data_IF_586064108617
#
_entry.id   IF_586064108617
#
_cell.length_a   1.000
_cell.length_b   1.000
_cell.length_c   1.000
_cell.angle_alpha   90.00
_cell.angle_beta   90.00
_cell.angle_gamma   90.00
#
_symmetry.space_group_name_H-M   'P 1'
#
loop_
_entity.id
_entity.type
_entity.pdbx_description
1 polymer ?
#
# COMPACT_ATOMS: atom_id res chain seq x y z
N UNK A 1 7.60 -8.06 -38.08
CA UNK A 1 8.50 -7.63 -37.61
C UNK A 1 8.15 -6.29 -37.20
N UNK A 2 7.29 -5.75 -35.15
CA UNK A 2 7.81 -4.56 -34.99
C UNK A 2 8.84 -4.37 -33.77
N UNK A 3 9.84 -3.36 -34.15
CA UNK A 3 10.33 -3.55 -32.77
C UNK A 3 9.58 -2.48 -31.99
N UNK A 4 9.43 -3.12 -30.54
CA UNK A 4 8.56 -2.48 -29.70
C UNK A 4 9.92 -1.56 -28.87
N UNK A 5 10.37 -0.58 -29.42
CA UNK A 5 11.60 0.23 -28.94
C UNK A 5 10.84 1.22 -27.96
N UNK A 6 9.86 0.87 -27.04
CA UNK A 6 9.80 1.34 -25.69
C UNK A 6 10.60 2.25 -24.84
N UNK A 7 10.40 3.74 -24.55
CA UNK A 7 10.83 3.78 -23.99
C UNK A 7 11.34 3.63 -22.11
N UNK A 8 11.78 2.44 -22.06
CA UNK A 8 11.82 1.88 -20.57
C UNK A 8 12.84 2.96 -19.86
N UNK A 9 12.72 4.19 -19.81
CA UNK A 9 13.59 5.02 -18.88
C UNK A 9 14.10 3.93 -17.88
N UNK A 10 15.31 4.09 -17.31
CA UNK A 10 15.79 3.24 -16.47
C UNK A 10 15.77 3.35 -15.17
N UNK A 11 13.84 2.71 -14.75
CA UNK A 11 13.50 3.36 -13.63
C UNK A 11 13.84 2.28 -12.33
N UNK A 12 15.29 2.78 -11.75
CA UNK A 12 16.13 2.00 -10.66
C UNK A 12 14.57 2.07 -9.54
N UNK A 13 14.49 1.02 -9.57
CA UNK A 13 13.66 0.80 -8.00
C UNK A 13 14.68 0.11 -6.89
N UNK A 14 14.27 1.04 -5.75
CA UNK A 14 14.88 1.04 -4.26
C UNK A 14 13.99 -0.75 -3.58
N UNK A 15 15.01 -2.10 -3.26
CA UNK A 15 14.22 -3.15 -2.96
C UNK A 15 15.27 -2.99 -1.47
N UNK A 16 14.54 -3.86 -0.39
CA UNK A 16 15.37 -4.44 0.83
C UNK A 16 15.56 -5.95 0.38
N UNK A 17 16.23 -6.17 0.26
CA UNK A 17 16.77 -8.04 0.40
C UNK A 17 16.12 -8.93 1.73
N UNK A 18 15.02 -9.77 1.49
CA UNK A 18 14.40 -10.29 2.99
C UNK A 18 15.82 -11.35 3.42
N UNK A 19 17.13 -11.29 2.21
CA UNK A 19 17.85 -12.49 3.01
C UNK A 19 18.87 -11.62 3.91
N UNK A 20 19.50 -10.77 2.74
CA UNK A 20 20.54 -9.80 3.30
C UNK A 20 19.84 -8.90 4.18
N UNK A 21 18.92 -8.21 4.41
CA UNK A 21 18.42 -6.88 4.99
C UNK A 21 19.26 -5.71 4.25
N UNK A 22 19.79 -5.82 3.33
CA UNK A 22 20.91 -4.65 2.02
C UNK A 22 19.26 -4.46 1.02
N UNK A 23 19.63 -2.59 0.83
CA UNK A 23 18.60 -1.87 0.48
C UNK A 23 19.82 -1.92 -0.86
N UNK A 24 18.55 -2.41 -2.23
CA UNK A 24 19.43 -3.03 -3.38
C UNK A 24 18.89 -1.86 -4.77
N UNK A 25 19.81 -1.38 -5.37
CA UNK A 25 18.99 -0.72 -6.46
C UNK A 25 18.79 -1.46 -7.63
N UNK A 26 17.84 -2.13 -8.05
CA UNK A 26 17.49 -3.05 -9.17
C UNK A 26 17.05 -1.73 -10.10
N UNK A 27 17.05 -2.53 -11.44
CA UNK A 27 16.73 -1.63 -12.33
C UNK A 27 15.72 -2.52 -13.15
N UNK A 28 14.43 -2.10 -13.56
CA UNK A 28 13.22 -2.58 -13.85
C UNK A 28 13.58 -4.04 -14.96
N UNK A 29 14.37 -3.72 -15.67
CA UNK A 29 14.71 -5.10 -16.35
C UNK A 29 14.77 -6.11 -15.58
N UNK A 30 14.73 -6.33 -14.49
CA UNK A 30 15.15 -7.31 -13.22
C UNK A 30 13.60 -7.66 -12.80
N UNK A 31 12.52 -7.04 -13.04
CA UNK A 31 11.28 -7.54 -12.80
C UNK A 31 11.21 -9.11 -13.60
N UNK A 32 10.35 -10.14 -12.91
CA UNK A 32 10.17 -10.60 -14.14
C UNK A 32 8.80 -10.98 -14.27
N UNK A 33 8.35 -10.61 -13.08
CA UNK A 33 6.74 -10.07 -13.49
C UNK A 33 6.03 -9.14 -12.51
N UNK A 34 4.70 -9.00 -13.29
CA UNK A 34 3.86 -7.92 -12.09
C UNK A 34 2.26 -8.72 -12.34
N UNK A 35 1.95 -8.86 -11.16
CA UNK A 35 0.65 -9.32 -10.84
C UNK A 35 -0.32 -8.33 -10.42
N UNK A 36 -1.25 -7.66 -10.83
CA UNK A 36 -1.97 -6.49 -10.48
C UNK A 36 -3.35 -7.65 -9.74
N UNK A 37 -2.87 -7.40 -8.52
CA UNK A 37 -4.07 -8.06 -7.68
C UNK A 37 -5.08 -7.14 -7.10
N UNK A 38 -6.32 -7.06 -6.88
CA UNK A 38 -7.52 -5.98 -6.38
C UNK A 38 -7.19 -5.28 -5.55
N UNK A 39 -6.20 -5.65 -4.51
CA UNK A 39 -5.44 -4.98 -3.13
C UNK A 39 -4.39 -4.33 -3.21
N UNK A 40 -3.35 -4.96 -4.50
CA UNK A 40 -2.49 -4.24 -4.35
C UNK A 40 -1.66 -5.17 -5.40
N UNK A 41 -0.43 -4.33 -5.62
CA UNK A 41 0.34 -4.97 -7.26
C UNK A 41 1.96 -6.31 -6.87
N UNK A 42 1.41 -7.12 -6.69
CA UNK A 42 3.00 -8.10 -6.88
C UNK A 42 3.54 -7.97 -7.99
N UNK A 43 4.74 -7.59 -7.16
CA UNK A 43 6.18 -7.58 -8.20
C UNK A 43 6.88 -8.54 -7.62
N UNK A 44 7.31 -9.67 -8.70
CA UNK A 44 8.73 -11.01 -8.35
C UNK A 44 9.63 -9.58 -9.29
N UNK A 45 10.88 -9.57 -8.44
CA UNK A 45 12.08 -9.02 -8.51
C UNK A 45 12.99 -10.05 -8.56
N UNK A 46 13.83 -10.07 -9.61
CA UNK A 46 15.29 -10.85 -8.75
C UNK A 46 16.35 -9.95 -8.45
N UNK A 47 16.77 -10.23 -6.96
CA UNK A 47 17.78 -9.80 -6.09
C UNK A 47 18.98 -9.85 -6.81
N UNK A 48 20.09 -9.21 -7.10
CA UNK A 48 21.51 -9.14 -7.01
C UNK A 48 22.31 -9.35 -6.26
N UNK A 49 21.67 -9.34 -4.65
CA UNK A 49 22.65 -9.28 -3.92
C UNK A 49 22.42 -10.96 -3.37
N UNK A 50 21.57 -11.62 -3.12
CA UNK A 50 21.22 -13.02 -3.15
C UNK A 50 20.65 -14.00 -4.30
N UNK A 51 20.63 -13.57 -5.61
CA UNK A 51 20.34 -13.84 -6.30
C UNK A 51 18.71 -14.80 -6.58
N UNK A 52 18.30 -14.44 -5.63
CA UNK A 52 16.94 -15.67 -5.44
C UNK A 52 15.69 -14.35 -6.23
N UNK A 53 14.48 -14.79 -6.34
CA UNK A 53 13.14 -13.81 -6.35
C UNK A 53 12.68 -13.69 -5.47
N UNK A 54 12.45 -12.27 -5.24
CA UNK A 54 11.37 -11.91 -4.08
C UNK A 54 9.91 -11.04 -4.68
N UNK A 55 8.85 -11.38 -4.06
CA UNK A 55 7.71 -10.93 -4.17
C UNK A 55 7.03 -9.69 -3.04
N UNK A 56 7.42 -8.65 -4.05
CA UNK A 56 7.34 -6.69 -3.43
C UNK A 56 6.05 -6.80 -3.62
N UNK A 57 5.31 -6.04 -2.73
CA UNK A 57 3.97 -5.78 -2.78
C UNK A 57 3.90 -4.38 -2.73
N UNK A 58 3.26 -3.76 -3.88
CA UNK A 58 3.24 -2.01 -3.61
C UNK A 58 1.99 -1.91 -3.40
N UNK A 59 1.94 -0.98 -2.18
CA UNK A 59 0.79 -1.11 -1.53
C UNK A 59 0.17 0.59 -1.44
N UNK A 60 -0.38 0.82 -2.50
CA UNK A 60 -0.84 2.14 -2.77
C UNK A 60 -2.09 2.04 -2.48
N UNK A 61 -2.91 1.00 -2.79
CA UNK A 61 -4.44 0.74 -2.82
C UNK A 61 -4.50 0.18 -1.27
N UNK A 62 -3.77 -0.35 -0.66
CA UNK A 62 -3.15 -0.96 0.51
C UNK A 62 -3.40 0.37 2.32
N UNK A 63 -3.00 1.58 1.13
CA UNK A 63 -2.48 2.62 2.15
C UNK A 63 -4.11 3.51 2.00
N UNK A 64 -4.57 3.27 0.55
CA UNK A 64 -5.84 4.28 0.08
C UNK A 64 -6.92 2.95 1.24
N UNK A 65 -7.03 1.77 1.57
CA UNK A 65 -7.93 0.75 2.19
C UNK A 65 -7.80 1.53 3.69
N UNK A 66 -6.41 1.75 4.19
CA UNK A 66 -5.94 1.87 5.41
C UNK A 66 -6.79 3.12 6.01
N UNK A 67 -6.33 4.62 4.84
CA UNK A 67 -6.74 5.88 5.06
C UNK A 67 -8.51 5.78 4.89
N UNK A 68 -9.32 4.92 4.43
CA UNK A 68 -10.49 4.85 4.72
C UNK A 68 -10.91 4.25 5.65
N UNK A 69 -10.29 3.38 5.99
CA UNK A 69 -10.79 2.32 7.25
C UNK A 69 -10.56 3.88 8.41
N UNK A 70 -9.39 4.35 8.71
CA UNK A 70 -9.03 5.51 9.38
C UNK A 70 -10.26 7.02 9.67
N UNK A 71 -10.72 7.14 8.71
CA UNK A 71 -11.66 7.72 7.95
C UNK A 71 -13.14 7.47 8.43
N UNK A 72 -13.69 6.25 8.54
CA UNK A 72 -14.79 5.73 9.04
C UNK A 72 -14.97 5.29 10.58
N UNK A 73 -13.61 4.97 10.99
CA UNK A 73 -13.38 5.03 12.35
C UNK A 73 -13.30 6.46 13.28
N UNK A 74 -13.05 7.65 12.72
CA UNK A 74 -12.89 9.02 13.25
C UNK A 74 -14.45 9.42 12.98
N UNK A 75 -15.05 9.18 12.07
CA UNK A 75 -16.53 9.30 12.01
C UNK A 75 -17.43 8.77 12.66
N UNK A 76 -17.17 7.25 12.85
CA UNK A 76 -17.88 6.46 14.27
C UNK A 76 -17.62 7.14 15.56
N UNK A 77 -16.28 7.61 15.81
CA UNK A 77 -16.30 8.34 17.33
C UNK A 77 -16.70 9.46 17.22
N UNK A 78 -16.61 10.74 16.02
CA UNK A 78 -17.79 11.49 16.33
C UNK A 78 -18.94 11.41 16.62
N UNK A 79 -19.67 10.23 15.79
CA UNK A 79 -21.14 10.65 16.01
C UNK A 79 -21.81 9.77 17.14
N UNK A 80 -20.60 8.90 17.89
CA UNK A 80 -20.51 8.35 19.07
C UNK A 80 -21.09 9.35 20.15
N UNK A 81 -19.84 10.56 19.79
CA UNK A 81 -19.67 11.63 20.50
C UNK A 81 -21.19 12.53 20.58
N UNK A 82 -21.73 12.42 19.49
CA UNK A 82 -22.65 14.16 19.27
C UNK A 82 -24.12 12.92 20.29
N UNK A 83 -24.40 11.98 19.59
CA UNK A 83 -25.57 10.93 20.28
C UNK A 83 -25.21 10.79 21.77
N UNK A 84 -24.04 10.83 22.52
CA UNK A 84 -23.84 11.27 24.16
C UNK A 84 -24.02 12.55 24.29
N UNK A 85 -23.82 13.57 23.76
CA UNK A 85 -24.12 14.81 23.93
C UNK A 85 -25.74 14.81 24.24
N UNK A 86 -26.37 14.40 23.21
CA UNK A 86 -27.89 14.44 22.98
C UNK A 86 -28.58 13.77 23.62
N UNK A 87 -28.37 12.83 24.72
CA UNK A 87 -28.53 12.01 25.55
C UNK A 87 -28.61 12.88 27.08
N UNK A 88 -27.09 13.00 27.27
CA UNK A 88 -27.28 13.97 28.85
C UNK A 88 -28.29 15.68 28.24
N UNK A 89 -28.62 15.87 27.10
CA UNK A 89 -29.35 17.71 27.36
C UNK A 89 -30.52 16.69 27.42
N UNK A 90 -31.48 15.67 26.87
CA UNK A 90 -32.57 15.12 27.36
C UNK A 90 -32.52 14.74 28.56
N UNK A 91 -31.70 14.04 29.85
CA UNK A 91 -31.60 13.86 30.81
C UNK A 91 -32.08 15.43 31.79
N UNK A 92 -31.08 16.50 30.76
CA UNK A 92 -31.29 17.89 31.69
C UNK A 92 -32.48 18.21 31.84
N UNK A 93 -32.79 18.06 30.63
CA UNK A 93 -34.58 18.92 30.02
C UNK A 93 -35.62 18.24 30.78
N UNK A 94 -35.51 16.87 30.94
CA UNK A 94 -36.35 15.77 31.61
C UNK A 94 -36.37 16.17 33.31
N UNK A 95 -35.03 16.72 33.94
CA UNK A 95 -35.21 17.18 35.46
C UNK A 95 -36.12 18.18 35.99
#
# INVERSE_FOLDING_TARGET
>A
MGAITDGQADRMLLITCPVSQSDELVADRRIRSVVNHPTHVALSVECPACGSVHVYRTGRRWEDARRRVAEADTRSATAAATAASARAAQELTRA
#
